data_IF_647874849212
#
_entry.id   IF_647874849212
#
_cell.length_a   1.000
_cell.length_b   1.000
_cell.length_c   1.000
_cell.angle_alpha   90.00
_cell.angle_beta   90.00
_cell.angle_gamma   90.00
#
_symmetry.space_group_name_H-M   'P 1'
#
loop_
_entity.id
_entity.type
_entity.pdbx_description
1 polymer ?
#
# COMPACT_ATOMS: atom_id res chain seq x y z
N UNK A 1 41.68 32.96 7.82
CA UNK A 1 42.32 31.39 7.77
C UNK A 1 41.34 31.04 9.05
N UNK A 2 40.58 30.40 9.27
CA UNK A 2 39.44 29.83 8.65
C UNK A 2 38.06 29.82 9.16
N UNK A 3 36.91 29.93 7.99
CA UNK A 3 35.90 29.73 7.92
C UNK A 3 35.12 28.47 8.81
N UNK A 4 34.66 28.91 9.80
CA UNK A 4 33.69 27.80 10.48
C UNK A 4 32.41 28.02 9.80
N UNK A 5 31.89 27.73 8.93
CA UNK A 5 30.57 27.10 8.79
C UNK A 5 30.07 26.63 9.94
N UNK A 6 29.39 26.88 10.90
CA UNK A 6 27.97 26.30 11.89
C UNK A 6 27.00 26.06 11.00
N UNK A 7 26.64 24.77 10.19
CA UNK A 7 25.81 24.61 9.64
C UNK A 7 25.07 24.13 10.84
N UNK A 8 23.80 24.97 10.59
CA UNK A 8 22.50 24.84 11.61
C UNK A 8 21.75 23.73 11.18
N UNK A 9 22.69 22.55 11.53
CA UNK A 9 21.51 20.94 11.15
C UNK A 9 20.45 21.64 11.77
N UNK A 10 19.48 21.71 11.05
CA UNK A 10 18.31 21.93 11.36
C UNK A 10 17.79 20.56 11.80
N UNK A 11 17.69 19.63 13.07
CA UNK A 11 17.29 19.17 13.25
C UNK A 11 16.17 19.64 13.85
N UNK A 12 15.12 19.97 13.58
CA UNK A 12 13.70 20.40 13.82
C UNK A 12 13.12 18.84 15.00
N UNK A 13 12.96 19.62 16.15
CA UNK A 13 12.46 18.40 17.45
C UNK A 13 11.50 17.82 16.39
N UNK A 14 11.79 16.05 16.37
CA UNK A 14 10.85 15.20 16.25
C UNK A 14 9.57 15.22 17.00
N UNK A 15 8.67 15.72 16.76
CA UNK A 15 7.19 15.60 18.00
C UNK A 15 6.91 14.42 18.79
N UNK A 16 6.64 14.04 19.64
CA UNK A 16 6.00 13.04 20.19
C UNK A 16 5.66 12.37 19.13
N UNK A 17 4.33 12.48 18.71
CA UNK A 17 3.46 12.02 17.88
C UNK A 17 4.19 11.48 16.25
N UNK A 18 4.93 12.50 15.93
CA UNK A 18 5.79 11.98 15.10
C UNK A 18 6.70 10.61 14.87
N UNK A 19 7.94 10.76 16.09
CA UNK A 19 8.05 9.60 16.77
C UNK A 19 6.99 8.27 16.35
N UNK A 20 5.81 8.41 17.02
CA UNK A 20 4.87 7.38 17.70
C UNK A 20 4.45 7.23 16.08
N UNK A 21 4.32 7.66 15.33
CA UNK A 21 3.89 7.79 13.56
C UNK A 21 5.07 7.13 13.09
N UNK A 22 6.24 7.58 12.99
CA UNK A 22 6.76 7.00 12.44
C UNK A 22 7.41 5.30 12.70
N UNK A 23 7.25 5.34 14.13
CA UNK A 23 7.45 3.48 14.64
C UNK A 23 6.27 2.63 14.07
N UNK A 24 5.45 3.19 14.15
CA UNK A 24 4.26 2.51 13.32
C UNK A 24 4.32 2.13 12.44
N UNK A 25 4.73 3.09 11.45
CA UNK A 25 4.76 2.92 9.84
C UNK A 25 5.88 1.93 9.69
N UNK A 26 6.88 2.16 10.10
CA UNK A 26 8.31 1.23 10.78
C UNK A 26 7.95 0.06 11.12
N UNK A 27 6.94 -0.82 12.22
CA UNK A 27 6.53 -2.08 12.11
C UNK A 27 5.51 -2.17 10.91
N UNK A 28 4.42 -0.93 10.44
CA UNK A 28 3.73 -2.04 9.58
C UNK A 28 4.50 -2.62 7.87
N UNK A 29 5.31 -1.63 7.71
CA UNK A 29 6.16 -1.90 6.86
C UNK A 29 7.33 -3.09 7.02
N UNK A 30 7.43 -3.47 8.03
CA UNK A 30 8.09 -4.81 8.81
C UNK A 30 7.23 -6.55 8.57
N UNK A 31 5.48 -6.04 8.57
CA UNK A 31 5.12 -6.84 8.71
C UNK A 31 3.72 -6.70 6.99
N UNK A 32 3.75 -5.78 6.44
CA UNK A 32 3.55 -6.04 5.01
C UNK A 32 4.43 -7.33 3.97
N UNK A 33 4.31 -7.97 3.75
CA UNK A 33 5.02 -8.77 2.30
C UNK A 33 5.60 -8.19 1.18
N UNK A 34 6.89 -7.90 1.09
CA UNK A 34 7.08 -7.36 -0.20
C UNK A 34 6.78 -8.00 -1.41
N UNK A 35 6.69 -9.13 -1.50
CA UNK A 35 5.86 -10.14 -2.54
C UNK A 35 5.05 -10.99 -2.52
N UNK A 36 4.30 -10.92 -3.57
CA UNK A 36 3.33 -11.89 -3.99
C UNK A 36 3.50 -13.43 -2.73
N UNK A 37 4.71 -13.71 -3.62
CA UNK A 37 4.99 -15.46 -2.51
C UNK A 37 5.31 -15.54 -1.16
N UNK A 38 5.72 -14.14 -0.82
CA UNK A 38 5.49 -14.17 0.57
C UNK A 38 4.45 -14.04 1.56
N UNK A 39 3.62 -13.54 0.69
CA UNK A 39 2.03 -13.10 1.12
C UNK A 39 1.21 -14.39 1.04
N UNK A 40 1.24 -15.33 0.14
CA UNK A 40 0.62 -16.65 -0.11
C UNK A 40 1.01 -17.29 0.37
N UNK A 41 2.31 -17.15 1.52
CA UNK A 41 2.32 -18.20 2.79
C UNK A 41 2.29 -18.06 3.80
N UNK A 42 1.61 -17.02 4.33
CA UNK A 42 1.41 -16.25 5.61
C UNK A 42 -0.29 -16.34 5.79
N UNK A 43 -1.16 -17.43 6.43
CA UNK A 43 -2.38 -17.72 6.34
C UNK A 43 -3.28 -16.00 7.15
N UNK A 44 -2.15 -15.56 7.89
CA UNK A 44 -3.32 -14.39 8.52
C UNK A 44 -3.21 -13.25 7.87
N UNK A 45 -2.13 -13.04 6.86
CA UNK A 45 -2.39 -12.07 5.41
C UNK A 45 -3.14 -12.38 4.61
N UNK A 46 -3.59 -14.05 4.37
CA UNK A 46 -4.64 -14.40 3.24
C UNK A 46 -5.37 -13.87 3.55
N UNK A 47 -6.26 -14.75 4.83
CA UNK A 47 -7.59 -14.01 5.42
C UNK A 47 -7.86 -12.42 5.96
N UNK A 48 -6.87 -11.39 5.57
CA UNK A 48 -6.57 -10.53 6.04
C UNK A 48 -7.17 -9.32 4.72
N UNK A 49 -6.38 -10.28 3.39
CA UNK A 49 -6.77 -9.76 2.35
C UNK A 49 -8.09 -10.57 1.84
N UNK A 50 -8.42 -11.48 2.42
CA UNK A 50 -9.57 -11.86 1.99
C UNK A 50 -10.56 -11.24 2.42
N UNK A 51 -10.70 -10.68 3.29
CA UNK A 51 -12.26 -9.80 3.91
C UNK A 51 -11.68 -8.57 3.37
N UNK A 52 -10.81 -7.92 3.10
CA UNK A 52 -10.59 -6.66 2.73
C UNK A 52 -11.30 -6.88 1.33
N UNK A 53 -10.90 -8.07 0.16
CA UNK A 53 -11.71 -7.98 -0.76
C UNK A 53 -13.08 -8.65 -0.95
N UNK A 54 -13.66 -8.99 0.56
CA UNK A 54 -14.97 -9.71 0.81
C UNK A 54 -16.01 -7.95 0.64
N UNK A 55 -14.91 -7.01 1.55
CA UNK A 55 -15.87 -5.92 1.85
C UNK A 55 -15.86 -5.22 0.74
N UNK A 56 -15.12 -5.10 -0.21
CA UNK A 56 -14.67 -4.33 -1.69
C UNK A 56 -15.98 -5.28 -2.66
N UNK A 57 -16.24 -6.41 -2.27
CA UNK A 57 -17.18 -6.92 -2.97
C UNK A 57 -18.89 -6.27 -2.30
N UNK A 58 -18.68 -6.65 -1.22
CA UNK A 58 -20.00 -6.03 -0.72
C UNK A 58 -20.42 -4.47 -0.96
N UNK A 59 -19.43 -3.69 -1.24
CA UNK A 59 -19.51 -2.13 -1.30
C UNK A 59 -19.49 -1.99 -2.90
N UNK A 60 -19.58 -2.88 -3.40
CA UNK A 60 -19.34 -2.85 -4.99
C UNK A 60 -18.90 -1.97 -5.80
N UNK A 61 -17.23 -1.79 -4.84
CA UNK A 61 -16.43 -1.16 -5.67
C UNK A 61 -15.74 -1.13 -6.54
N UNK A 62 -15.59 -2.98 -6.73
CA UNK A 62 -15.31 -3.04 -8.64
C UNK A 62 -15.88 -3.97 -9.43
N UNK A 63 -15.81 -3.81 -10.57
CA UNK A 63 -16.54 -4.80 -11.70
C UNK A 63 -15.81 -5.16 -12.36
N UNK A 64 -15.70 -6.98 -12.71
CA UNK A 64 -15.02 -7.99 -13.56
C UNK A 64 -15.77 -7.31 -15.11
N UNK A 65 -14.79 -6.55 -15.99
CA UNK A 65 -14.94 -6.49 -17.06
C UNK A 65 -13.97 -6.92 -17.84
N UNK A 66 -14.41 -7.46 -19.19
CA UNK A 66 -13.29 -8.16 -20.42
C UNK A 66 -12.18 -6.84 -20.44
N UNK A 67 -10.75 -7.94 -20.64
CA UNK A 67 -9.59 -7.18 -21.08
C UNK A 67 -9.73 -6.30 -22.29
N UNK A 68 -9.16 -5.60 -21.95
CA UNK A 68 -9.39 -4.10 -23.25
C UNK A 68 -8.62 -4.54 -24.17
N UNK A 69 -8.84 -4.34 -25.48
CA UNK A 69 -7.77 -4.62 -26.91
C UNK A 69 -6.71 -3.80 -26.47
N UNK A 70 -5.57 -5.24 -27.00
CA UNK A 70 -4.06 -4.36 -26.79
C UNK A 70 -3.09 -5.05 -25.20
N UNK A 71 -4.17 -5.18 -24.38
CA UNK A 71 -3.77 -5.76 -22.83
C UNK A 71 -3.71 -7.04 -22.89
N UNK A 72 -3.27 -7.92 -24.04
CA UNK A 72 -3.67 -9.49 -24.07
C UNK A 72 -2.74 -9.87 -23.56
N UNK A 73 -2.89 -10.78 -22.18
CA UNK A 73 -2.22 -11.74 -21.24
C UNK A 73 -2.03 -13.05 -21.71
N UNK A 74 -1.04 -14.02 -22.18
CA UNK A 74 -1.40 -15.21 -22.61
C UNK A 74 -1.54 -15.95 -21.42
N UNK A 75 -1.41 -15.68 -20.15
CA UNK A 75 -2.01 -16.50 -19.05
C UNK A 75 -3.18 -15.92 -18.66
N UNK A 76 -3.18 -14.93 -18.66
CA UNK A 76 -4.90 -14.47 -18.00
C UNK A 76 -5.49 -13.28 -19.03
N UNK A 77 -6.00 -14.27 -20.27
CA UNK A 77 -6.78 -13.88 -21.54
C UNK A 77 -7.95 -13.04 -21.17
N UNK A 78 -8.74 -12.85 -20.24
CA UNK A 78 -10.49 -12.78 -20.50
C UNK A 78 -10.80 -11.85 -19.81
N UNK A 79 -10.20 -11.61 -18.47
CA UNK A 79 -11.18 -10.63 -17.46
C UNK A 79 -10.40 -9.86 -16.60
N UNK A 80 -10.86 -8.48 -16.26
CA UNK A 80 -9.83 -7.62 -15.26
C UNK A 80 -10.90 -6.77 -14.25
N UNK A 81 -10.62 -6.71 -12.62
CA UNK A 81 -10.86 -6.06 -12.29
C UNK A 81 -11.22 -4.34 -12.65
N UNK A 82 -11.76 -3.66 -12.73
CA UNK A 82 -11.94 -2.24 -12.87
C UNK A 82 -12.45 -1.45 -11.47
N UNK A 83 -11.89 -0.91 -10.77
CA UNK A 83 -12.62 -0.18 -9.81
C UNK A 83 -13.49 0.94 -10.30
N UNK A 84 -14.69 1.20 -9.87
CA UNK A 84 -15.65 1.70 -10.62
C UNK A 84 -16.25 2.77 -9.09
N UNK A 85 -16.30 2.59 -8.35
CA UNK A 85 -16.31 3.61 -7.13
C UNK A 85 -14.58 3.29 -6.01
N UNK A 86 -14.40 4.91 -6.05
CA UNK A 86 -13.77 4.84 -4.96
C UNK A 86 -13.65 5.08 -3.37
N UNK A 87 -12.96 4.32 -2.95
CA UNK A 87 -13.91 5.01 -1.04
C UNK A 87 -13.04 6.40 -1.12
N UNK A 88 -13.18 7.61 -0.61
CA UNK A 88 -12.43 8.35 -0.29
C UNK A 88 -11.67 8.52 0.62
N UNK A 89 -11.25 7.16 1.29
CA UNK A 89 -10.08 7.12 2.01
C UNK A 89 -8.84 5.91 0.97
N UNK A 90 -9.84 5.40 -0.05
CA UNK A 90 -8.35 4.83 -0.92
C UNK A 90 -7.27 5.91 -1.26
N UNK A 91 -6.63 7.24 0.28
CA UNK A 91 -5.25 7.46 -0.41
C UNK A 91 -4.14 6.33 -0.21
N UNK A 92 -3.42 6.19 -1.02
CA UNK A 92 -2.42 5.27 -0.84
C UNK A 92 -1.46 4.80 0.40
N UNK A 93 -1.83 3.66 1.03
CA UNK A 93 -0.96 3.60 2.21
C UNK A 93 0.56 4.31 2.00
N UNK A 94 0.89 5.44 3.06
CA UNK A 94 2.27 6.42 2.46
C UNK A 94 3.62 5.73 1.75
N UNK A 95 3.52 5.33 0.14
CA UNK A 95 4.65 4.92 0.07
C UNK A 95 6.07 5.61 0.21
N UNK A 96 6.11 4.73 1.62
CA UNK A 96 7.56 5.41 2.32
C UNK A 96 8.68 4.83 0.91
#
# INVERSE_FOLDING_TARGET
MERMVKEQRGLNQINDEDFHTCMFACFLSQKEPKRVHQALKDPSWIESMQEELLLFKMQKVWVLVDLPKGFEDPDYPYKVYKVVKAFYGLHQAPRA
#
